data_IF_480526847931
#
_entry.id   IF_480526847931
#
_cell.length_a   1.000
_cell.length_b   1.000
_cell.length_c   1.000
_cell.angle_alpha   90.00
_cell.angle_beta   90.00
_cell.angle_gamma   90.00
#
_symmetry.space_group_name_H-M   'P 1'
#
loop_
_entity.id
_entity.type
_entity.pdbx_description
1 polymer ?
#
# COMPACT_ATOMS: atom_id res chain seq x y z
N UNK A 1 2.93 -35.58 5.54
CA UNK A 1 2.98 -34.79 5.11
C UNK A 1 2.84 -35.38 3.24
N UNK A 2 1.75 -34.55 2.73
CA UNK A 2 1.31 -34.87 1.61
C UNK A 2 2.27 -34.16 0.64
N UNK A 3 3.21 -34.74 -0.30
CA UNK A 3 3.75 -34.33 -1.81
C UNK A 3 2.96 -34.21 -2.73
N UNK A 4 2.93 -32.61 -3.33
CA UNK A 4 2.33 -32.76 -4.59
C UNK A 4 2.93 -32.87 -5.26
N UNK A 5 2.98 -33.06 -6.43
CA UNK A 5 4.27 -33.12 -7.83
C UNK A 5 3.44 -33.15 -8.92
N UNK A 6 3.62 -31.83 -9.70
CA UNK A 6 2.95 -31.40 -10.85
C UNK A 6 4.01 -31.60 -11.86
N UNK A 7 3.95 -32.21 -12.46
CA UNK A 7 4.43 -32.76 -14.05
C UNK A 7 3.77 -31.86 -14.83
N UNK A 8 4.07 -30.50 -15.03
CA UNK A 8 4.12 -29.88 -16.31
C UNK A 8 4.78 -29.22 -17.39
N UNK A 9 5.69 -29.28 -18.05
CA UNK A 9 6.85 -28.35 -18.52
C UNK A 9 6.46 -27.57 -19.19
N UNK A 10 5.09 -27.52 -19.81
CA UNK A 10 4.97 -26.20 -20.29
C UNK A 10 4.11 -25.44 -19.47
N UNK A 11 3.73 -25.64 -18.11
CA UNK A 11 3.01 -24.63 -17.31
C UNK A 11 3.70 -23.23 -17.12
N UNK A 12 2.64 -22.15 -18.10
CA UNK A 12 3.61 -20.91 -17.55
C UNK A 12 2.93 -20.34 -16.48
N UNK A 13 1.67 -20.51 -15.85
CA UNK A 13 1.02 -20.02 -14.59
C UNK A 13 0.25 -21.04 -13.73
N UNK A 14 0.91 -20.73 -12.03
CA UNK A 14 0.33 -21.49 -11.10
C UNK A 14 -0.11 -20.23 -10.27
N UNK A 15 -1.36 -21.06 -9.82
CA UNK A 15 -2.18 -20.32 -8.37
C UNK A 15 -2.69 -21.79 -7.82
N UNK A 16 -1.93 -21.46 -6.53
CA UNK A 16 -2.40 -22.90 -5.70
C UNK A 16 -2.67 -22.26 -4.48
N UNK A 17 -3.33 -22.50 -3.58
CA UNK A 17 -4.00 -22.10 -2.36
C UNK A 17 -3.90 -23.55 -1.37
N UNK A 18 -2.76 -23.43 -0.26
CA UNK A 18 -2.50 -24.82 0.26
C UNK A 18 -3.58 -24.70 1.08
N UNK A 19 -4.32 -25.43 1.68
CA UNK A 19 -5.54 -26.05 3.13
C UNK A 19 -4.25 -25.41 4.50
N UNK A 20 -5.03 -24.81 4.86
CA UNK A 20 -4.42 -24.24 6.22
C UNK A 20 -3.80 -25.55 7.15
N UNK A 21 -4.03 -26.60 7.05
CA UNK A 21 -4.07 -27.81 8.13
C UNK A 21 -3.18 -28.57 7.46
N UNK A 22 -3.11 -28.64 6.11
CA UNK A 22 -2.54 -29.88 5.34
C UNK A 22 -0.19 -29.71 5.75
N UNK A 23 0.31 -30.76 5.87
CA UNK A 23 2.02 -30.85 6.24
C UNK A 23 1.61 -30.90 4.51
N UNK A 24 2.11 -29.60 3.70
CA UNK A 24 2.60 -29.84 2.07
C UNK A 24 3.74 -29.35 1.99
N UNK A 25 4.39 -30.39 0.95
CA UNK A 25 5.54 -29.94 -0.13
C UNK A 25 5.19 -30.33 -1.38
N UNK A 26 5.22 -28.70 -2.09
CA UNK A 26 5.33 -28.62 -3.66
C UNK A 26 6.45 -28.87 -4.07
N UNK A 27 6.58 -29.71 -5.05
CA UNK A 27 7.58 -30.39 -6.15
C UNK A 27 7.11 -29.21 -7.26
N UNK A 28 8.04 -28.15 -7.77
CA UNK A 28 7.87 -27.72 -8.98
C UNK A 28 8.72 -27.70 -9.84
N UNK A 29 10.08 -28.87 -9.87
CA UNK A 29 10.90 -28.70 -10.67
C UNK A 29 10.85 -29.22 -11.97
N UNK A 30 9.28 -29.77 -12.15
CA UNK A 30 9.24 -29.71 -13.92
C UNK A 30 8.46 -28.80 -14.64
N UNK A 31 8.25 -27.69 -13.57
CA UNK A 31 7.85 -27.04 -14.21
C UNK A 31 8.40 -25.76 -14.87
N UNK A 32 9.32 -26.12 -15.41
CA UNK A 32 10.64 -24.90 -15.50
C UNK A 32 10.65 -23.88 -16.59
N UNK A 33 9.17 -23.98 -17.01
CA UNK A 33 8.64 -22.84 -17.93
C UNK A 33 7.58 -21.62 -17.15
N UNK A 34 7.81 -22.06 -15.60
CA UNK A 34 7.01 -21.22 -15.44
C UNK A 34 7.35 -19.60 -15.18
N UNK A 35 6.64 -18.54 -15.18
CA UNK A 35 6.81 -17.48 -15.31
C UNK A 35 5.76 -16.35 -14.06
N UNK A 36 4.54 -17.06 -13.54
CA UNK A 36 3.90 -16.36 -12.72
C UNK A 36 3.36 -17.88 -11.77
N UNK A 37 3.83 -17.24 -10.54
CA UNK A 37 3.43 -17.78 -9.06
C UNK A 37 2.79 -17.47 -8.05
N UNK A 38 1.54 -18.04 -7.75
CA UNK A 38 1.01 -17.52 -6.90
C UNK A 38 1.01 -18.83 -6.16
N UNK A 39 0.79 -18.30 -4.19
CA UNK A 39 1.19 -19.54 -3.72
C UNK A 39 0.64 -18.80 -1.97
N UNK A 40 -0.55 -19.59 -1.52
CA UNK A 40 -0.75 -19.05 -0.37
C UNK A 40 -1.26 -20.15 0.40
N UNK A 41 -1.23 -19.57 1.80
CA UNK A 41 -1.65 -20.39 3.24
C UNK A 41 -0.16 -21.04 3.27
N UNK A 42 0.92 -20.49 3.35
CA UNK A 42 2.62 -21.36 3.67
C UNK A 42 2.69 -21.35 5.19
N UNK A 43 1.79 -21.51 5.78
CA UNK A 43 2.10 -21.43 7.26
C UNK A 43 2.76 -22.33 7.72
N UNK A 44 2.54 -23.69 7.13
CA UNK A 44 3.50 -25.10 7.90
C UNK A 44 4.91 -24.99 7.52
N UNK A 45 5.56 -23.60 6.30
CA UNK A 45 6.94 -23.73 5.51
C UNK A 45 7.52 -22.56 6.22
N UNK A 46 8.85 -22.94 6.09
CA UNK A 46 9.57 -21.59 7.19
C UNK A 46 9.94 -21.28 5.65
N UNK A 47 10.07 -19.70 5.28
CA UNK A 47 10.56 -19.47 4.68
C UNK A 47 11.17 -18.31 5.05
N UNK A 48 12.56 -18.92 4.21
CA UNK A 48 13.86 -18.26 4.48
C UNK A 48 14.82 -17.96 3.49
N UNK A 49 15.83 -17.31 3.27
CA UNK A 49 16.78 -16.61 1.94
C UNK A 49 16.73 -17.78 1.32
N UNK A 50 17.33 -19.32 1.82
CA UNK A 50 17.61 -20.25 1.11
C UNK A 50 16.07 -21.16 0.24
N UNK A 51 15.33 -20.39 0.70
CA UNK A 51 13.85 -21.16 -0.15
C UNK A 51 13.67 -20.24 -1.09
N UNK A 52 14.03 -18.80 -1.41
CA UNK A 52 14.28 -18.03 -2.61
C UNK A 52 14.97 -18.69 -3.45
N UNK A 53 16.50 -18.99 -2.75
CA UNK A 53 17.52 -19.14 -3.83
C UNK A 53 17.40 -20.68 -4.46
N UNK A 54 16.61 -21.48 -3.61
CA UNK A 54 16.18 -22.53 -4.37
C UNK A 54 14.78 -22.42 -5.36
N UNK A 55 14.24 -21.72 -4.97
CA UNK A 55 12.96 -21.43 -6.22
C UNK A 55 13.01 -20.77 -7.48
N UNK A 56 14.21 -19.51 -7.43
CA UNK A 56 14.61 -19.22 -8.66
C UNK A 56 15.71 -20.19 -9.72
N UNK A 57 16.69 -21.15 -8.68
CA UNK A 57 17.41 -22.00 -9.25
C UNK A 57 16.64 -23.20 -9.85
N UNK A 58 15.38 -23.08 -9.63
CA UNK A 58 14.59 -24.29 -10.52
C UNK A 58 13.63 -23.71 -11.13
N UNK A 59 13.21 -22.90 -11.48
CA UNK A 59 12.13 -21.83 -11.69
C UNK A 59 12.94 -20.69 -12.44
N UNK A 60 13.88 -20.90 -13.15
CA UNK A 60 14.96 -19.92 -14.23
C UNK A 60 14.15 -18.58 -14.78
N UNK A 61 12.87 -18.59 -15.58
CA UNK A 61 11.75 -18.05 -16.25
C UNK A 61 11.17 -16.91 -15.20
N UNK A 62 10.56 -17.30 -13.98
CA UNK A 62 9.69 -16.55 -12.99
C UNK A 62 10.06 -15.54 -12.79
N UNK A 63 8.90 -14.67 -13.68
CA UNK A 63 8.82 -13.09 -13.74
C UNK A 63 7.82 -12.82 -12.67
N UNK A 64 7.04 -13.17 -12.23
CA UNK A 64 6.06 -13.07 -11.02
C UNK A 64 5.58 -13.93 -10.00
N UNK A 65 6.09 -13.52 -8.55
CA UNK A 65 6.12 -14.21 -7.24
C UNK A 65 5.05 -13.37 -6.63
N UNK A 66 3.68 -14.21 -6.17
CA UNK A 66 3.06 -13.83 -5.16
C UNK A 66 2.82 -14.91 -4.45
N UNK A 67 3.25 -14.25 -2.71
CA UNK A 67 3.14 -14.58 -1.49
C UNK A 67 2.21 -14.63 -0.72
N UNK A 68 1.24 -15.56 -0.32
CA UNK A 68 0.27 -15.04 1.11
C UNK A 68 0.34 -15.67 2.00
N UNK A 69 -0.46 -15.18 3.13
CA UNK A 69 -0.56 -15.93 4.46
C UNK A 69 0.53 -16.78 4.80
N UNK A 70 2.39 -16.34 4.80
CA UNK A 70 3.44 -17.31 4.90
C UNK A 70 4.05 -16.89 6.38
N UNK A 71 4.25 -17.61 7.08
CA UNK A 71 5.57 -17.77 8.22
C UNK A 71 6.89 -17.25 7.73
N UNK A 72 7.96 -16.03 7.95
CA UNK A 72 9.14 -15.94 7.07
C UNK A 72 10.02 -15.65 8.23
N UNK A 73 11.30 -15.96 8.07
CA UNK A 73 12.26 -15.63 8.90
C UNK A 73 12.11 -13.47 9.10
N UNK A 74 12.86 -13.44 10.53
CA UNK A 74 12.92 -11.96 10.59
C UNK A 74 13.17 -10.84 9.47
N UNK A 75 14.39 -11.55 9.06
CA UNK A 75 15.50 -10.89 7.91
C UNK A 75 15.17 -11.93 6.53
N UNK A 76 14.73 -11.33 5.50
CA UNK A 76 14.87 -11.36 3.98
C UNK A 76 15.47 -11.00 3.42
N UNK A 77 16.59 -11.76 2.39
CA UNK A 77 17.12 -11.67 1.47
C UNK A 77 16.62 -11.94 -0.24
N UNK A 78 16.15 -11.12 -0.70
CA UNK A 78 15.73 -11.78 -2.27
C UNK A 78 16.43 -11.26 -3.49
N UNK A 79 17.46 -12.02 -3.93
CA UNK A 79 18.26 -11.92 -5.19
C UNK A 79 17.23 -12.56 -6.70
N UNK A 80 17.26 -11.87 -7.79
CA UNK A 80 16.58 -12.38 -8.87
C UNK A 80 16.82 -11.48 -9.80
N UNK A 81 17.76 -12.26 -11.11
CA UNK A 81 17.78 -11.76 -12.13
C UNK A 81 16.50 -11.70 -13.22
N UNK A 82 15.32 -12.50 -13.11
CA UNK A 82 14.32 -12.34 -14.25
C UNK A 82 12.55 -11.35 -13.22
N UNK A 83 12.73 -11.73 -11.96
CA UNK A 83 11.65 -10.98 -11.41
C UNK A 83 11.19 -9.60 -11.27
N UNK A 84 10.04 -9.77 -11.98
CA UNK A 84 9.57 -8.27 -12.56
C UNK A 84 8.15 -8.09 -11.22
N UNK A 85 7.67 -8.60 -10.93
CA UNK A 85 6.64 -8.52 -10.31
C UNK A 85 6.59 -9.12 -8.41
N UNK A 86 6.74 -8.47 -7.37
CA UNK A 86 6.90 -9.55 -6.67
C UNK A 86 5.18 -8.63 -5.22
N UNK A 87 4.81 -9.47 -4.53
CA UNK A 87 3.58 -9.65 -3.67
C UNK A 87 3.56 -10.39 -2.73
N UNK A 88 3.83 -9.67 -1.47
CA UNK A 88 3.96 -10.17 -0.31
C UNK A 88 2.36 -9.81 0.65
N UNK A 89 1.27 -10.85 0.84
CA UNK A 89 0.64 -10.22 1.39
C UNK A 89 0.44 -11.07 3.00
N UNK A 90 -0.27 -10.69 4.10
CA UNK A 90 0.07 -10.99 5.18
C UNK A 90 0.95 -12.19 5.79
N UNK A 91 2.07 -11.75 5.25
CA UNK A 91 3.70 -12.46 5.96
C UNK A 91 3.60 -12.14 7.37
N UNK A 92 4.18 -13.05 8.38
CA UNK A 92 4.32 -12.65 9.63
C UNK A 92 5.89 -12.76 10.29
N UNK A 93 6.33 -12.44 10.96
CA UNK A 93 7.93 -12.30 11.57
C UNK A 93 8.71 -11.72 10.85
N UNK A 94 8.16 -11.01 9.82
CA UNK A 94 9.41 -10.61 8.70
C UNK A 94 9.26 -8.85 9.60
N UNK A 95 10.40 -8.63 9.57
CA UNK A 95 11.07 -7.03 10.15
C UNK A 95 11.81 -6.63 9.42
N UNK A 96 12.55 -7.31 8.18
CA UNK A 96 13.48 -7.04 7.50
C UNK A 96 13.53 -7.30 5.79
N UNK A 97 13.40 -6.74 4.85
CA UNK A 97 13.49 -7.20 3.61
C UNK A 97 14.43 -6.84 2.88
N UNK A 98 14.93 -6.84 1.72
CA UNK A 98 15.88 -6.40 1.17
C UNK A 98 16.01 -7.33 0.01
N UNK A 99 15.85 -6.63 -1.17
CA UNK A 99 15.48 -7.08 -2.75
C UNK A 99 16.65 -5.93 -3.21
N UNK A 100 17.31 -7.41 -4.16
CA UNK A 100 18.20 -7.32 -5.61
C UNK A 100 17.88 -7.87 -6.89
N UNK A 101 16.93 -7.20 -7.56
CA UNK A 101 15.92 -7.59 -8.29
C UNK A 101 16.28 -6.41 -9.18
N UNK A 102 17.27 -6.30 -10.16
CA UNK A 102 17.36 -4.54 -11.15
C UNK A 102 15.88 -4.80 -12.61
N UNK A 103 15.49 -5.92 -12.29
CA UNK A 103 14.38 -5.72 -13.64
C UNK A 103 12.82 -5.93 -12.79
N UNK A 104 12.58 -5.50 -11.51
CA UNK A 104 11.75 -5.27 -11.14
C UNK A 104 10.67 -4.30 -11.27
N UNK A 105 9.89 -4.73 -11.81
CA UNK A 105 8.92 -3.29 -12.14
C UNK A 105 7.99 -2.86 -10.58
N UNK A 106 7.49 -3.82 -9.81
CA UNK A 106 6.07 -3.87 -9.01
C UNK A 106 6.72 -4.79 -7.56
N UNK A 107 6.30 -3.90 -6.97
CA UNK A 107 6.45 -4.42 -5.36
C UNK A 107 5.30 -4.50 -4.88
N UNK A 108 4.37 -5.27 -4.29
CA UNK A 108 3.32 -5.04 -3.09
C UNK A 108 3.70 -5.64 -1.91
N UNK A 109 2.99 -4.80 -0.84
CA UNK A 109 3.50 -5.43 0.52
C UNK A 109 1.70 -5.22 0.86
N UNK A 110 0.99 -6.54 1.56
CA UNK A 110 -0.11 -6.29 2.45
C UNK A 110 0.12 -6.86 3.89
N UNK A 111 -0.06 -6.33 5.08
CA UNK A 111 -0.15 -6.55 5.94
C UNK A 111 -0.03 -5.15 6.89
N UNK A 112 -0.33 -5.74 8.36
CA UNK A 112 -0.40 -4.57 9.46
C UNK A 112 0.60 -4.39 9.78
N UNK A 113 1.95 -4.99 10.15
CA UNK A 113 3.31 -4.14 10.05
C UNK A 113 4.15 -4.88 8.88
N UNK A 114 4.25 -3.46 7.74
CA UNK A 114 5.21 -3.44 7.08
C UNK A 114 6.46 -3.49 7.33
N UNK A 115 7.62 -4.62 6.58
CA UNK A 115 9.05 -4.58 7.14
C UNK A 115 9.79 -3.11 7.12
N UNK A 116 11.52 -3.13 7.34
CA UNK A 116 12.29 -1.95 7.29
C UNK A 116 12.07 -2.86 5.03
N UNK A 117 12.11 -2.29 4.39
CA UNK A 117 12.06 -2.34 2.94
C UNK A 117 13.96 -1.71 2.74
N UNK A 118 14.86 -2.35 1.91
CA UNK A 118 15.64 -1.56 1.09
C UNK A 118 16.05 -2.43 -0.28
N UNK A 119 16.09 -1.75 -1.50
CA UNK A 119 16.06 -1.96 -3.13
C UNK A 119 17.95 -1.59 -3.28
N UNK A 120 18.21 -3.04 -3.55
CA UNK A 120 19.96 -2.39 -3.39
C UNK A 120 20.11 -2.33 -5.21
N UNK A 121 19.47 -3.07 -6.19
CA UNK A 121 19.81 -2.32 -7.53
C UNK A 121 18.14 -3.31 -7.87
N UNK A 122 16.90 -2.31 -8.50
CA UNK A 122 15.59 -1.83 -8.72
C UNK A 122 15.90 -1.04 -10.57
N UNK A 123 14.48 -1.27 -10.83
CA UNK A 123 14.20 -0.40 -12.14
C UNK A 123 14.27 0.97 -11.63
N UNK A 124 13.87 1.79 -12.31
CA UNK A 124 13.91 3.16 -12.34
C UNK A 124 12.42 3.20 -12.68
N UNK A 125 11.75 1.87 -12.82
CA UNK A 125 9.93 2.61 -12.68
C UNK A 125 9.03 1.43 -12.18
N UNK A 126 9.98 1.22 -10.98
CA UNK A 126 9.59 0.38 -9.95
C UNK A 126 8.23 0.65 -9.11
N UNK A 127 7.23 0.56 -9.04
CA UNK A 127 6.05 0.29 -8.08
C UNK A 127 5.83 -0.09 -7.26
N UNK A 128 6.20 0.98 -6.06
CA UNK A 128 5.87 0.42 -4.75
C UNK A 128 4.18 0.68 -4.06
N UNK A 129 3.68 -0.23 -4.06
CA UNK A 129 2.51 -0.67 -3.15
C UNK A 129 2.66 -1.03 -1.91
N UNK A 130 1.59 -0.21 -1.15
CA UNK A 130 1.47 -0.89 0.29
C UNK A 130 -0.27 -1.07 0.58
N UNK A 131 -0.36 -2.02 0.97
CA UNK A 131 -1.99 -2.51 1.06
C UNK A 131 -1.73 -2.96 2.88
N UNK A 132 -2.61 -1.55 3.63
CA UNK A 132 -2.29 -1.76 5.31
C UNK A 132 -3.72 -1.34 5.98
N UNK A 133 -4.03 -2.59 6.40
CA UNK A 133 -4.91 -2.34 7.43
C UNK A 133 -4.43 -1.23 8.64
N UNK A 134 -5.01 -0.29 8.55
CA UNK A 134 -4.66 0.89 9.59
C UNK A 134 -5.49 1.18 10.13
N UNK A 135 -5.46 0.55 11.68
CA UNK A 135 -5.84 1.03 13.15
C UNK A 135 -4.86 2.11 13.43
N UNK A 136 -5.81 3.55 14.25
CA UNK A 136 -5.17 4.61 15.07
C UNK A 136 -3.63 4.47 15.78
N UNK A 137 -3.81 3.29 16.04
CA UNK A 137 -2.48 2.89 17.03
C UNK A 137 -1.06 2.00 15.94
N UNK A 138 -1.24 1.73 14.90
CA UNK A 138 -1.02 1.29 13.95
C UNK A 138 -0.04 2.24 12.68
N UNK A 139 -0.70 3.17 13.07
CA UNK A 139 -0.15 4.44 11.67
C UNK A 139 1.26 5.09 12.34
N UNK A 140 2.01 4.94 13.07
CA UNK A 140 3.00 4.65 12.97
C UNK A 140 4.01 4.18 12.41
N UNK A 141 3.39 2.76 12.08
CA UNK A 141 4.35 1.39 11.06
C UNK A 141 4.05 1.95 9.63
N UNK A 142 2.70 3.31 9.14
CA UNK A 142 3.12 3.85 7.83
C UNK A 142 4.18 4.98 7.91
N UNK A 143 4.48 5.40 8.83
CA UNK A 143 5.24 6.78 9.05
C UNK A 143 6.54 6.01 8.60
N UNK A 144 7.22 4.99 9.23
CA UNK A 144 8.75 4.08 9.27
C UNK A 144 8.95 3.16 8.22
N UNK A 145 7.05 2.89 7.36
CA UNK A 145 7.62 2.81 5.75
C UNK A 145 7.58 3.69 5.29
N UNK A 146 6.79 4.48 4.55
CA UNK A 146 7.61 5.53 3.89
C UNK A 146 8.81 6.16 4.61
N UNK A 147 9.54 6.15 5.62
CA UNK A 147 10.86 7.18 6.05
C UNK A 147 11.91 5.73 5.22
N UNK A 148 11.47 4.39 5.19
CA UNK A 148 12.62 3.46 5.11
C UNK A 148 12.76 3.28 3.37
N UNK A 149 11.52 4.06 2.80
CA UNK A 149 11.70 3.88 0.80
C UNK A 149 12.09 5.52 0.67
N UNK A 150 12.15 6.26 1.37
CA UNK A 150 12.12 7.72 0.53
C UNK A 150 13.85 7.58 0.42
N UNK A 151 14.92 6.76 1.46
CA UNK A 151 16.55 7.59 1.06
C UNK A 151 17.08 6.92 -0.21
N UNK A 152 16.19 6.17 -0.69
CA UNK A 152 16.75 5.35 -1.82
C UNK A 152 17.03 6.01 -3.10
N UNK A 153 16.49 7.09 -3.73
CA UNK A 153 16.29 7.53 -5.06
C UNK A 153 16.02 7.03 -5.69
N UNK A 154 14.91 6.06 -5.76
CA UNK A 154 14.16 5.43 -6.05
C UNK A 154 12.84 6.16 -7.31
N UNK A 155 12.93 6.40 -8.26
CA UNK A 155 12.22 7.18 -9.25
C UNK A 155 10.46 6.56 -9.02
N UNK A 156 10.47 6.31 -8.03
CA UNK A 156 8.92 5.07 -7.89
C UNK A 156 7.91 5.56 -7.19
N UNK A 157 7.09 5.10 -7.89
CA UNK A 157 5.51 5.08 -7.62
C UNK A 157 5.06 4.99 -6.38
N UNK A 158 5.33 5.39 -4.56
CA UNK A 158 4.74 4.58 -3.97
C UNK A 158 3.67 5.36 -3.52
N UNK A 159 2.16 4.02 -3.23
CA UNK A 159 0.90 4.22 -3.46
C UNK A 159 0.54 3.31 -2.47
N UNK A 160 -0.16 4.00 -1.43
CA UNK A 160 -0.73 3.23 -0.26
C UNK A 160 -2.34 3.38 -0.35
N UNK A 161 -2.42 1.81 0.10
CA UNK A 161 -3.84 1.78 0.32
C UNK A 161 -4.25 1.41 1.14
N UNK A 162 -5.35 2.13 1.97
CA UNK A 162 -5.58 1.72 3.49
C UNK A 162 -7.13 1.51 3.36
N UNK A 163 -6.99 0.05 3.81
CA UNK A 163 -8.19 -0.82 3.93
C UNK A 163 -8.94 -0.55 6.19
N UNK A 164 -10.28 -0.27 6.12
CA UNK A 164 -11.28 -0.68 7.01
C UNK A 164 -9.94 -0.55 8.00
N UNK A 165 -10.59 0.45 9.18
CA UNK A 165 -9.65 0.55 10.14
C UNK A 165 -11.25 0.51 11.53
N UNK A 166 -10.45 -0.15 12.41
CA UNK A 166 -11.23 0.05 13.76
C UNK A 166 -10.94 1.19 14.52
N UNK A 167 -11.34 1.73 14.60
CA UNK A 167 -11.32 3.24 14.90
C UNK A 167 -11.54 3.33 16.47
N UNK A 168 -10.34 3.15 17.35
CA UNK A 168 -10.21 3.56 19.29
C UNK A 168 -9.71 4.96 18.63
N UNK A 169 -10.38 6.02 19.64
CA UNK A 169 -9.87 7.25 19.85
C UNK A 169 -8.28 7.27 20.10
N UNK A 170 -7.63 8.09 19.10
CA UNK A 170 -6.30 8.11 19.41
C UNK A 170 -5.84 8.44 21.03
N UNK A 171 -4.89 7.62 22.24
CA UNK A 171 -4.37 8.59 22.95
C UNK A 171 -3.88 9.96 22.79
N UNK A 172 -4.08 10.81 23.76
CA UNK A 172 -3.86 12.48 23.59
C UNK A 172 -2.55 12.83 23.75
N UNK A 173 -1.24 12.01 23.13
CA UNK A 173 -0.33 11.63 23.07
C UNK A 173 0.77 11.65 22.13
N UNK A 174 -0.39 11.35 21.08
CA UNK A 174 0.57 10.43 19.66
C UNK A 174 0.97 11.28 18.66
N UNK A 175 0.87 12.96 19.18
CA UNK A 175 0.95 14.02 18.11
C UNK A 175 2.20 14.93 18.14
N UNK A 176 3.21 14.08 18.33
CA UNK A 176 4.54 15.27 18.52
C UNK A 176 5.64 14.34 17.03
N UNK A 177 5.36 14.62 15.83
CA UNK A 177 6.11 14.92 14.75
C UNK A 177 6.53 15.88 14.45
N UNK A 178 7.97 16.05 14.61
CA UNK A 178 9.38 17.04 14.60
C UNK A 178 10.17 16.48 13.67
N UNK A 179 9.73 15.84 11.96
CA UNK A 179 10.92 16.26 11.00
C UNK A 179 9.65 16.08 9.84
N UNK A 180 10.48 16.66 8.72
CA UNK A 180 9.75 16.64 7.69
C UNK A 180 9.05 15.07 6.98
N UNK A 181 8.56 15.13 6.72
CA UNK A 181 7.85 13.84 6.77
C UNK A 181 7.91 13.20 4.92
N UNK A 182 8.00 12.13 4.80
CA UNK A 182 8.47 11.48 3.34
C UNK A 182 7.21 11.75 2.39
N UNK A 183 7.22 12.81 1.27
CA UNK A 183 6.09 13.00 0.43
C UNK A 183 6.33 11.09 -0.33
N UNK A 184 5.04 11.29 -0.57
CA UNK A 184 4.32 9.97 -1.45
C UNK A 184 3.83 10.47 -2.79
N UNK A 185 4.12 9.45 -3.97
CA UNK A 185 3.33 10.36 -5.41
C UNK A 185 1.45 9.91 -5.13
N UNK A 186 1.31 8.96 -4.59
CA UNK A 186 -0.35 8.55 -4.11
C UNK A 186 -0.54 8.09 -3.26
N UNK A 187 -1.55 8.43 -2.51
CA UNK A 187 -2.40 7.51 -1.41
C UNK A 187 -3.85 7.38 -2.30
N UNK A 188 -4.45 6.12 -1.86
CA UNK A 188 -5.85 5.38 -2.34
C UNK A 188 -6.43 5.38 -0.91
N UNK A 189 -7.30 6.07 -1.18
CA UNK A 189 -8.29 5.52 0.34
C UNK A 189 -9.55 4.83 -0.10
N UNK A 190 -9.46 3.40 0.21
CA UNK A 190 -10.62 2.48 0.27
C UNK A 190 -11.25 2.17 1.39
N UNK A 191 -11.33 3.38 2.20
CA UNK A 191 -12.27 3.40 3.31
C UNK A 191 -12.70 4.86 3.65
N UNK A 192 -13.69 4.93 4.50
CA UNK A 192 -14.00 5.82 5.34
C UNK A 192 -14.84 5.86 6.62
N UNK A 193 -14.16 6.49 7.72
CA UNK A 193 -14.26 6.33 9.08
C UNK A 193 -15.97 6.51 9.00
N UNK A 194 -17.22 5.41 9.77
CA UNK A 194 -18.11 5.95 10.02
C UNK A 194 -18.76 6.99 11.07
N UNK A 195 -18.00 7.53 12.00
CA UNK A 195 -18.43 8.36 13.05
C UNK A 195 -17.84 9.81 12.29
N UNK A 196 -18.31 10.55 11.96
CA UNK A 196 -17.96 12.22 11.55
C UNK A 196 -16.83 12.29 12.43
N UNK A 197 -17.02 12.20 13.56
CA UNK A 197 -16.20 13.02 14.77
C UNK A 197 -14.87 12.53 14.84
N UNK A 198 -14.66 11.26 13.75
CA UNK A 198 -12.99 10.55 13.61
C UNK A 198 -13.22 11.19 12.39
N UNK A 199 -13.44 11.89 11.43
CA UNK A 199 -13.13 11.97 9.96
C UNK A 199 -11.66 13.50 9.51
N UNK A 200 -11.54 14.03 10.54
CA UNK A 200 -10.25 15.49 10.83
C UNK A 200 -9.12 14.60 11.48
N UNK A 201 -9.59 13.92 12.44
CA UNK A 201 -8.28 13.16 13.39
C UNK A 201 -7.76 12.21 12.55
N UNK A 202 -8.36 10.96 11.33
CA UNK A 202 -8.34 10.45 10.53
C UNK A 202 -7.24 11.23 9.66
N UNK A 203 -7.65 12.28 8.57
CA UNK A 203 -7.29 12.48 7.46
C UNK A 203 -5.93 13.40 8.47
N UNK A 204 -5.95 14.03 8.98
CA UNK A 204 -4.58 14.75 9.72
C UNK A 204 -3.89 14.01 10.41
N UNK A 205 -4.16 13.10 10.51
CA UNK A 205 -3.06 12.23 10.86
C UNK A 205 -2.18 11.60 10.00
N UNK A 206 -2.57 10.91 8.74
CA UNK A 206 -2.60 10.58 7.56
C UNK A 206 -1.71 11.65 6.74
N UNK A 207 -2.30 12.81 6.30
CA UNK A 207 -1.48 13.82 5.91
C UNK A 207 -0.23 14.02 6.84
N UNK A 208 -0.02 14.35 7.49
CA UNK A 208 1.08 14.47 8.44
C UNK A 208 2.08 13.56 8.33
N UNK A 209 1.88 12.42 8.21
CA UNK A 209 2.53 11.01 8.39
C UNK A 209 3.21 10.62 6.94
N UNK A 210 2.85 10.57 5.43
CA UNK A 210 3.01 10.37 4.46
C UNK A 210 2.66 11.91 3.33
N UNK A 211 2.43 12.86 3.64
CA UNK A 211 2.55 14.12 2.67
C UNK A 211 2.30 13.88 1.35
N UNK A 212 1.00 13.29 0.75
CA UNK A 212 1.06 12.59 -0.33
C UNK A 212 0.75 13.58 -1.88
N UNK A 213 1.55 13.95 -2.88
CA UNK A 213 1.17 14.54 -4.00
C UNK A 213 -0.22 14.23 -4.76
N UNK A 214 -0.99 13.64 -4.44
CA UNK A 214 -2.44 12.99 -5.18
C UNK A 214 -2.68 12.15 -4.15
N UNK A 215 -4.08 12.52 -3.18
CA UNK A 215 -5.37 11.58 -2.92
C UNK A 215 -6.33 11.17 -4.34
N UNK A 216 -6.38 9.86 -3.86
CA UNK A 216 -7.48 9.10 -4.44
C UNK A 216 -8.53 8.69 -3.82
N UNK A 217 -10.05 8.85 -4.02
CA UNK A 217 -10.93 8.04 -3.36
C UNK A 217 -11.78 7.87 -4.59
N UNK A 218 -12.10 6.17 -3.85
CA UNK A 218 -13.40 5.65 -5.17
C UNK A 218 -14.92 5.51 -4.51
N UNK A 219 -15.87 5.45 -5.27
CA UNK A 219 -17.00 5.39 -4.75
C UNK A 219 -18.12 4.26 -4.79
N UNK A 220 -17.18 3.26 -4.76
CA UNK A 220 -17.38 1.78 -4.15
C UNK A 220 -18.21 1.72 -3.47
N UNK A 221 -19.39 1.35 -3.43
CA UNK A 221 -20.90 0.82 -2.95
C UNK A 221 -20.31 0.79 -1.15
N UNK A 222 -20.17 0.45 -0.17
CA UNK A 222 -20.12 0.45 0.92
C UNK A 222 -18.79 0.98 1.69
N UNK A 223 -18.08 1.73 1.06
CA UNK A 223 -16.82 1.92 0.99
C UNK A 223 -16.45 3.23 1.49
N UNK A 224 -17.38 4.24 0.52
CA UNK A 224 -17.02 5.49 1.50
C UNK A 224 -18.85 6.04 1.23
N UNK A 225 -18.72 7.10 3.04
CA UNK A 225 -20.15 8.03 2.80
C UNK A 225 -19.89 9.08 1.88
N UNK A 226 -21.17 9.79 1.48
CA UNK A 226 -21.07 10.89 0.87
C UNK A 226 -20.15 11.94 1.71
N UNK A 227 -20.95 12.45 3.28
CA UNK A 227 -20.47 12.97 4.05
C UNK A 227 -18.68 13.04 4.04
N UNK A 228 -18.04 12.05 3.92
CA UNK A 228 -16.56 11.46 4.02
C UNK A 228 -16.31 12.96 2.69
N UNK A 229 -16.49 12.16 1.86
CA UNK A 229 -15.95 13.12 0.50
C UNK A 229 -16.31 14.66 0.62
N UNK A 230 -17.51 15.13 1.08
CA UNK A 230 -18.27 16.43 0.92
C UNK A 230 -16.89 17.05 2.55
N UNK A 231 -16.59 16.16 3.84
CA UNK A 231 -15.74 16.36 4.19
C UNK A 231 -14.21 16.47 4.20
N UNK A 232 -13.87 15.93 3.23
CA UNK A 232 -12.56 15.82 2.70
C UNK A 232 -12.46 17.05 1.36
N UNK A 233 -13.04 17.14 0.67
CA UNK A 233 -13.46 18.48 0.02
C UNK A 233 -13.01 19.79 0.65
N UNK A 234 -14.24 19.60 1.36
CA UNK A 234 -14.05 21.66 2.58
C UNK A 234 -12.97 21.41 3.12
N UNK A 235 -11.93 20.50 3.70
CA UNK A 235 -10.95 19.88 4.57
C UNK A 235 -9.76 20.57 3.32
N UNK A 236 -10.05 20.33 2.63
CA UNK A 236 -8.61 20.24 1.47
C UNK A 236 -8.47 21.62 0.88
N UNK A 237 -9.95 22.15 -0.08
CA UNK A 237 -10.70 23.36 -0.53
C UNK A 237 -10.72 24.51 -0.01
N UNK A 238 -11.14 24.54 1.56
CA UNK A 238 -11.97 25.39 2.07
C UNK A 238 -10.48 26.31 3.28
N UNK A 239 -9.11 26.42 3.11
CA UNK A 239 -8.00 25.99 3.71
C UNK A 239 -7.45 27.66 4.10
N UNK A 240 -8.75 28.73 4.12
CA UNK A 240 -8.47 29.61 5.06
C UNK A 240 -8.48 29.72 6.65
N UNK A 241 -9.10 28.61 6.94
CA UNK A 241 -9.39 28.58 8.66
C UNK A 241 -8.25 28.01 9.62
N UNK A 242 -8.31 28.44 10.75
CA UNK A 242 -6.90 28.59 11.85
C UNK A 242 -6.12 26.91 11.65
N UNK A 243 -4.75 26.67 11.38
CA UNK A 243 -4.08 25.40 12.04
C UNK A 243 -4.07 25.15 13.38
N UNK A 244 -4.61 24.32 13.95
CA UNK A 244 -4.65 23.88 15.11
C UNK A 244 -3.07 23.35 15.83
N UNK A 245 -2.14 23.96 14.92
CA UNK A 245 -0.54 23.59 15.07
C UNK A 245 -0.38 24.41 16.11
N UNK A 246 0.16 23.66 17.52
CA UNK A 246 0.01 24.30 18.92
C UNK A 246 1.81 24.79 19.46
N UNK A 247 2.18 24.60 17.88
CA UNK A 247 4.09 25.32 18.03
C UNK A 247 4.13 25.77 16.38
N UNK A 248 5.03 27.05 16.70
CA UNK A 248 5.08 28.14 15.93
C UNK A 248 5.97 28.12 15.24
N UNK A 249 7.06 26.44 15.26
CA UNK A 249 8.11 25.67 14.82
C UNK A 249 8.58 24.65 13.83
N UNK A 250 7.11 24.33 13.91
CA UNK A 250 6.60 22.70 12.89
C UNK A 250 6.07 23.35 11.68
N UNK A 251 6.61 22.89 10.44
CA UNK A 251 6.15 22.91 9.42
C UNK A 251 5.29 21.60 8.91
N UNK A 252 3.99 22.09 9.44
CA UNK A 252 2.84 20.80 8.58
C UNK A 252 2.36 20.80 7.43
N UNK A 253 1.84 19.84 7.30
CA UNK A 253 1.32 19.24 6.26
C UNK A 253 0.45 20.50 5.97
N UNK A 254 -0.43 21.30 6.53
CA UNK A 254 -1.17 22.09 6.48
C UNK A 254 -0.39 23.94 5.85
N UNK A 255 0.43 24.15 6.45
CA UNK A 255 1.28 24.88 6.32
C UNK A 255 2.34 24.80 4.85
N UNK A 256 2.58 23.55 4.28
CA UNK A 256 2.84 23.33 3.53
C UNK A 256 2.36 23.26 2.40
N UNK A 257 0.96 23.18 1.89
CA UNK A 257 0.07 23.06 0.83
C UNK A 257 -0.10 24.46 0.37
N UNK A 258 0.38 24.58 -0.80
CA UNK A 258 0.36 26.22 -1.29
C UNK A 258 -1.20 25.87 -2.39
N UNK A 259 -1.31 24.69 -2.85
CA UNK A 259 -2.73 24.40 -3.86
C UNK A 259 -3.21 23.20 -4.03
N UNK A 260 -4.69 23.10 -4.36
CA UNK A 260 -5.41 21.94 -4.28
C UNK A 260 -5.73 21.76 -5.94
N UNK A 261 -5.69 20.77 -6.71
CA UNK A 261 -6.80 20.70 -7.84
C UNK A 261 -7.61 19.03 -7.48
N UNK A 262 -8.92 19.56 -7.92
CA UNK A 262 -9.58 18.57 -7.67
C UNK A 262 -9.85 18.13 -9.17
N UNK A 263 -10.00 16.54 -9.23
CA UNK A 263 -10.05 15.77 -10.64
C UNK A 263 -10.74 14.72 -10.16
N UNK A 264 -12.30 14.73 -11.26
CA UNK A 264 -13.40 13.76 -11.04
C UNK A 264 -13.24 12.95 -12.19
N UNK A 265 -13.51 12.21 -12.15
CA UNK A 265 -13.64 10.67 -13.40
C UNK A 265 -15.19 10.52 -14.39
N UNK A 266 -16.23 11.21 -13.32
CA UNK A 266 -17.64 11.71 -14.11
C UNK A 266 -17.70 13.26 -14.86
N UNK A 267 -18.76 12.72 -15.33
CA UNK A 267 -18.82 13.91 -16.46
C UNK A 267 -19.48 15.78 -15.27
N UNK A 268 -18.98 16.14 -15.15
CA UNK A 268 -19.11 17.58 -14.51
C UNK A 268 -18.53 18.61 -15.54
N UNK A 269 -19.72 19.78 -15.65
CA UNK A 269 -19.50 21.07 -16.34
C UNK A 269 -17.90 21.45 -16.04
N UNK A 270 -17.25 21.78 -16.77
CA UNK A 270 -15.92 22.37 -16.69
C UNK A 270 -16.08 23.65 -15.86
N UNK A 271 -17.17 23.96 -15.92
CA UNK A 271 -17.21 25.73 -15.24
C UNK A 271 -18.54 25.49 -13.94
N UNK A 272 -18.55 24.21 -13.81
CA UNK A 272 -19.75 23.88 -12.90
C UNK A 272 -18.88 24.45 -10.86
N UNK A 273 -19.45 25.06 -10.28
CA UNK A 273 -19.54 25.99 -8.90
C UNK A 273 -19.04 24.47 -8.36
N UNK A 274 -18.55 24.68 -7.39
CA UNK A 274 -18.30 23.49 -6.10
C UNK A 274 -19.08 23.06 -5.10
N UNK A 275 -20.38 23.70 -5.21
CA UNK A 275 -21.19 22.81 -4.76
C UNK A 275 -22.05 21.96 -5.75
N UNK A 276 -22.30 22.52 -6.83
CA UNK A 276 -22.68 21.96 -8.14
C UNK A 276 -22.36 20.39 -8.17
N UNK A 277 -20.73 20.67 -7.93
CA UNK A 277 -20.01 19.27 -8.06
C UNK A 277 -19.98 18.44 -7.12
N UNK A 278 -20.50 18.69 -5.77
CA UNK A 278 -20.58 18.15 -4.62
C UNK A 278 -22.50 17.29 -4.85
N UNK A 279 -22.91 17.94 -5.48
CA UNK A 279 -24.65 17.76 -5.65
C UNK A 279 -24.34 16.52 -6.72
N UNK A 280 -23.87 16.74 -7.73
CA UNK A 280 -23.34 15.95 -8.91
C UNK A 280 -22.58 14.70 -8.60
N UNK A 281 -21.91 14.59 -7.20
CA UNK A 281 -21.51 13.38 -6.54
C UNK A 281 -22.57 12.26 -6.53
N UNK A 282 -21.85 10.72 -7.21
CA UNK A 282 -22.61 9.72 -7.28
C UNK A 282 -23.81 9.42 -6.42
N UNK A 283 -24.84 8.78 -6.67
CA UNK A 283 -25.80 8.02 -5.16
C UNK A 283 -25.32 6.87 -5.41
N UNK A 284 -24.06 6.13 -5.74
CA UNK A 284 -24.07 4.50 -5.27
C UNK A 284 -23.79 4.04 -6.89
N UNK A 285 -22.82 2.90 -6.86
CA UNK A 285 -22.83 1.97 -8.24
C UNK A 285 -22.13 2.28 -9.50
N UNK A 286 -21.43 3.48 -9.18
CA UNK A 286 -19.84 3.72 -10.75
C UNK A 286 -18.72 3.42 -10.18
N UNK A 287 -17.93 3.21 -11.19
CA UNK A 287 -16.39 2.63 -10.48
C UNK A 287 -15.23 4.00 -10.75
N UNK A 288 -16.46 5.54 -10.43
CA UNK A 288 -15.95 6.44 -10.21
C UNK A 288 -15.12 6.78 -8.60
N UNK A 289 -14.55 7.95 -8.88
CA UNK A 289 -13.19 8.29 -8.15
C UNK A 289 -13.14 9.75 -8.09
N UNK A 290 -12.68 10.39 -6.98
CA UNK A 290 -12.32 11.72 -6.96
C UNK A 290 -10.84 11.57 -6.83
N UNK A 291 -10.04 12.25 -7.64
CA UNK A 291 -8.64 12.65 -6.80
C UNK A 291 -8.50 14.26 -6.46
N UNK A 292 -7.30 14.40 -5.78
CA UNK A 292 -6.74 15.57 -4.98
C UNK A 292 -5.79 15.93 -5.17
N UNK A 293 -5.01 16.71 -6.39
CA UNK A 293 -3.69 17.17 -6.38
C UNK A 293 -3.33 17.73 -5.70
N UNK A 294 -2.41 17.60 -4.76
CA UNK A 294 -1.85 18.55 -3.68
C UNK A 294 -0.46 18.78 -4.25
N UNK A 295 0.01 20.52 -4.09
CA UNK A 295 1.13 21.41 -3.97
C UNK A 295 1.69 21.52 -3.05
N UNK A 296 2.69 20.86 -2.32
CA UNK A 296 3.24 21.10 -1.39
C UNK A 296 4.40 21.94 -1.08
#
# INVERSE_FOLDING_TARGET
MQEVYIDAPNLESLDYCIHPYASFKLNLDNCTNLRWLRLWNLKSIDIEDKWFLELFSKLPFLESLKLGNCYMSERINISSAQLKVLKLSHCSNLQELNIDARNLLSFAYEGNHPPGLSFQKSSNQLEVNSFSIVDFPNLCSLRKFVQNINPQRILALISLFICRSLLSKPEQGAFQVSSISPTIKRLEIQFSPKDEALYFPFMNYLLSNCCPNFISVSFCSHVHSKAFIEFLCEMLMGSEEECHCSSSNSKCWWHALKSVKVLFTFKIDENADFDTMLDALPTCYAHERVGFMLEL
#
